data_IF_655823016834
#
_entry.id   IF_655823016834
#
_cell.length_a   1.000
_cell.length_b   1.000
_cell.length_c   1.000
_cell.angle_alpha   90.00
_cell.angle_beta   90.00
_cell.angle_gamma   90.00
#
_symmetry.space_group_name_H-M   'P 1'
#
loop_
_entity.id
_entity.type
_entity.pdbx_description
1 polymer ?
#
# COMPACT_ATOMS: atom_id res chain seq x y z
N UNK A 1 -15.68 32.19 -26.64
CA UNK A 1 -15.96 32.81 -25.69
C UNK A 1 -15.09 33.22 -24.89
N UNK A 2 -14.43 34.94 -24.67
CA UNK A 2 -13.55 35.12 -23.04
C UNK A 2 -14.24 36.06 -21.97
N UNK A 3 -15.09 36.32 -22.36
CA UNK A 3 -16.08 37.04 -21.87
C UNK A 3 -17.51 36.44 -21.19
N UNK A 4 -17.44 35.47 -21.11
CA UNK A 4 -18.79 34.89 -20.89
C UNK A 4 -19.20 35.16 -19.36
N UNK A 5 -19.83 35.14 -19.02
CA UNK A 5 -20.48 35.70 -17.19
C UNK A 5 -21.51 35.00 -17.29
N UNK A 6 -21.61 34.10 -16.08
CA UNK A 6 -22.71 33.14 -16.11
C UNK A 6 -23.52 34.42 -15.07
N UNK A 7 -24.89 34.24 -14.80
CA UNK A 7 -26.09 35.87 -14.17
C UNK A 7 -26.76 34.54 -14.00
N UNK A 8 -26.80 33.22 -13.52
CA UNK A 8 -27.97 32.41 -13.06
C UNK A 8 -29.36 32.36 -13.73
N UNK A 9 -29.42 33.15 -14.89
CA UNK A 9 -30.21 32.75 -15.80
C UNK A 9 -30.42 31.68 -16.91
N UNK A 10 -30.08 30.68 -17.02
CA UNK A 10 -30.23 29.67 -17.88
C UNK A 10 -28.41 29.78 -18.78
N UNK A 11 -28.09 29.27 -19.82
CA UNK A 11 -27.47 29.05 -20.97
C UNK A 11 -27.02 30.53 -21.14
N UNK A 12 -25.65 30.67 -20.72
CA UNK A 12 -24.95 32.24 -21.02
C UNK A 12 -24.44 32.59 -22.56
N UNK A 13 -24.28 31.18 -23.31
CA UNK A 13 -23.76 31.48 -24.94
C UNK A 13 -25.00 32.04 -25.59
N UNK A 14 -26.14 31.53 -25.34
CA UNK A 14 -27.50 32.02 -25.97
C UNK A 14 -28.10 33.14 -25.77
N UNK A 15 -27.22 34.26 -24.96
CA UNK A 15 -27.50 35.39 -24.73
C UNK A 15 -26.13 36.16 -25.55
N UNK A 16 -25.55 35.63 -26.76
CA UNK A 16 -24.24 36.36 -27.06
C UNK A 16 -24.50 35.87 -28.51
N UNK A 17 -25.23 37.03 -29.28
CA UNK A 17 -25.12 36.86 -30.67
C UNK A 17 -23.96 36.64 -31.27
N UNK A 18 -22.57 37.45 -31.15
CA UNK A 18 -21.86 37.68 -31.55
C UNK A 18 -20.67 35.90 -31.25
N UNK A 19 -21.56 35.18 -30.51
CA UNK A 19 -21.11 33.14 -30.52
C UNK A 19 -22.00 32.75 -31.24
N UNK A 20 -23.16 33.03 -31.06
CA UNK A 20 -24.46 31.72 -32.26
C UNK A 20 -24.84 32.23 -33.55
N UNK A 21 -24.54 33.59 -34.19
CA UNK A 21 -24.65 33.55 -35.51
C UNK A 21 -23.45 33.41 -36.24
N UNK A 22 -23.70 32.66 -36.90
CA UNK A 22 -22.50 32.51 -38.46
C UNK A 22 -23.11 32.30 -39.32
N UNK A 23 -21.92 31.94 -40.08
CA UNK A 23 -22.17 31.56 -41.76
C UNK A 23 -22.30 29.84 -42.02
N UNK A 24 -22.81 28.79 -42.67
CA UNK A 24 -22.98 27.97 -43.09
C UNK A 24 -21.97 27.67 -43.65
N UNK A 25 -21.10 26.75 -43.28
CA UNK A 25 -19.78 26.29 -43.85
C UNK A 25 -19.62 25.46 -45.06
N UNK A 26 -20.90 25.12 -45.62
CA UNK A 26 -21.24 24.13 -46.74
C UNK A 26 -21.97 25.43 -48.23
N UNK A 27 -22.83 26.69 -47.38
CA UNK A 27 -23.49 26.94 -48.52
C UNK A 27 -23.26 28.55 -48.28
N UNK A 28 -22.57 28.63 -47.42
CA UNK A 28 -22.27 30.61 -47.12
C UNK A 28 -23.41 31.37 -46.39
N UNK A 29 -24.57 30.89 -46.48
CA UNK A 29 -26.27 30.82 -45.86
C UNK A 29 -26.14 31.62 -44.29
N UNK A 30 -26.92 32.53 -44.18
CA UNK A 30 -27.06 32.41 -42.48
C UNK A 30 -27.14 31.22 -41.97
N UNK A 31 -26.42 31.17 -40.27
CA UNK A 31 -26.67 29.75 -39.75
C UNK A 31 -26.72 30.44 -37.98
N UNK A 32 -26.87 29.61 -37.47
CA UNK A 32 -27.14 29.71 -35.66
C UNK A 32 -26.12 28.60 -35.67
N UNK A 33 -24.57 28.86 -34.53
CA UNK A 33 -24.02 27.64 -33.71
C UNK A 33 -24.78 27.25 -32.78
N UNK A 34 -25.06 26.29 -32.53
CA UNK A 34 -25.28 25.45 -31.25
C UNK A 34 -24.68 26.25 -29.82
N UNK A 35 -25.42 26.15 -29.00
CA UNK A 35 -25.05 27.08 -27.50
C UNK A 35 -24.66 25.96 -26.41
N UNK A 36 -25.14 24.63 -26.51
CA UNK A 36 -25.55 23.87 -25.28
C UNK A 36 -23.77 23.63 -25.44
N UNK A 37 -23.30 23.67 -24.13
CA UNK A 37 -22.10 22.96 -24.14
C UNK A 37 -22.01 21.18 -24.07
N UNK A 38 -20.90 20.67 -24.48
CA UNK A 38 -20.55 18.90 -24.01
C UNK A 38 -20.68 19.01 -22.87
N UNK A 39 -20.86 17.47 -22.00
CA UNK A 39 -20.39 17.32 -20.85
C UNK A 39 -19.56 17.24 -21.21
N UNK A 40 -18.87 17.49 -19.35
CA UNK A 40 -17.37 17.25 -18.93
C UNK A 40 -16.59 16.40 -18.77
N UNK A 41 -17.47 15.33 -19.35
CA UNK A 41 -16.47 13.79 -19.48
C UNK A 41 -16.07 13.31 -21.04
N UNK A 42 -16.54 14.58 -22.00
CA UNK A 42 -16.05 14.54 -23.23
C UNK A 42 -14.59 14.73 -23.34
N UNK A 43 -14.02 16.37 -22.37
CA UNK A 43 -12.51 16.27 -22.37
C UNK A 43 -11.79 15.24 -21.29
N UNK A 44 -12.44 15.16 -20.38
CA UNK A 44 -11.59 13.86 -19.65
C UNK A 44 -11.27 12.30 -20.42
N UNK A 45 -12.15 12.29 -21.69
CA UNK A 45 -12.14 10.82 -22.36
C UNK A 45 -11.13 10.68 -23.21
N UNK A 46 -10.14 11.59 -23.11
CA UNK A 46 -9.56 11.65 -24.18
C UNK A 46 -7.75 12.28 -23.56
N UNK A 47 -7.96 12.92 -22.70
CA UNK A 47 -6.82 13.81 -22.16
C UNK A 47 -5.20 12.94 -21.84
N UNK A 48 -5.68 11.64 -21.26
CA UNK A 48 -4.34 11.13 -21.41
C UNK A 48 -3.58 10.98 -22.51
N UNK A 49 -4.57 10.37 -24.07
CA UNK A 49 -3.76 11.10 -25.08
C UNK A 49 -3.14 12.06 -25.54
N UNK A 50 -4.00 12.96 -25.02
CA UNK A 50 -3.57 14.58 -25.22
C UNK A 50 -2.10 14.69 -24.55
N UNK A 51 -1.90 14.56 -23.33
CA UNK A 51 -0.73 14.71 -22.34
C UNK A 51 0.39 13.62 -23.02
N UNK A 52 0.23 13.06 -24.13
CA UNK A 52 1.51 12.44 -24.43
C UNK A 52 2.28 13.43 -25.31
N UNK A 53 1.47 14.96 -25.74
CA UNK A 53 1.91 15.87 -26.52
C UNK A 53 1.37 17.19 -26.64
N UNK A 54 1.45 17.91 -25.45
CA UNK A 54 0.36 18.76 -25.11
C UNK A 54 0.63 20.19 -25.59
N UNK A 55 1.45 20.38 -26.63
CA UNK A 55 1.88 21.41 -27.09
C UNK A 55 1.69 21.54 -28.60
N UNK A 56 1.41 19.81 -28.67
CA UNK A 56 0.70 19.75 -30.64
C UNK A 56 -0.21 20.66 -30.64
N UNK A 57 -0.37 21.01 -32.61
CA UNK A 57 -1.12 22.32 -32.43
C UNK A 57 -2.26 21.77 -33.63
N UNK A 58 -1.50 20.94 -34.37
CA UNK A 58 -1.66 20.19 -35.83
C UNK A 58 -2.65 18.82 -35.44
N UNK A 59 -3.23 18.86 -34.52
CA UNK A 59 -4.57 17.88 -34.10
C UNK A 59 -4.25 17.47 -32.87
N UNK A 60 -5.42 15.82 -32.66
CA UNK A 60 -5.64 15.98 -31.07
C UNK A 60 -4.60 15.25 -29.93
N UNK A 61 -3.35 14.76 -31.18
CA UNK A 61 -2.38 13.95 -30.79
C UNK A 61 -1.31 13.55 -31.49
N UNK A 62 0.34 13.64 -31.16
CA UNK A 62 1.27 14.00 -32.25
C UNK A 62 1.48 11.73 -32.44
N UNK A 63 1.58 11.57 -34.09
CA UNK A 63 1.19 10.04 -34.25
C UNK A 63 2.43 9.47 -33.69
N UNK A 64 3.67 10.55 -33.86
CA UNK A 64 5.08 9.57 -33.36
C UNK A 64 4.55 9.59 -31.46
N UNK A 65 4.14 10.50 -30.64
CA UNK A 65 3.60 10.78 -29.50
C UNK A 65 2.79 9.08 -29.08
N UNK A 66 1.87 9.15 -30.17
CA UNK A 66 0.50 8.29 -29.51
C UNK A 66 1.33 6.52 -29.84
N UNK A 67 2.12 6.29 -30.34
CA UNK A 67 2.88 5.17 -30.89
C UNK A 67 4.06 5.06 -29.69
N UNK A 68 4.08 5.50 -29.04
CA UNK A 68 5.12 5.68 -28.21
C UNK A 68 4.92 5.49 -26.52
N UNK A 69 3.49 6.18 -26.01
CA UNK A 69 2.82 6.31 -25.15
C UNK A 69 1.74 5.87 -25.12
N UNK A 70 1.00 4.81 -26.09
CA UNK A 70 -0.46 4.55 -25.90
C UNK A 70 -0.05 3.05 -26.22
N UNK A 71 -0.59 1.85 -25.68
CA UNK A 71 -1.88 2.06 -24.44
C UNK A 71 -0.79 2.75 -23.39
N UNK A 72 -1.69 3.39 -22.49
CA UNK A 72 -1.07 4.02 -20.99
C UNK A 72 -0.97 2.60 -20.28
N UNK A 73 0.50 2.53 -19.66
CA UNK A 73 1.40 1.12 -18.93
C UNK A 73 0.03 0.53 -18.47
N UNK A 74 -0.11 1.62 -17.16
CA UNK A 74 -0.40 1.89 -15.67
C UNK A 74 -1.83 2.52 -16.18
N UNK A 75 -2.86 2.41 -15.07
CA UNK A 75 -3.96 3.84 -15.17
C UNK A 75 -4.76 3.09 -14.04
N UNK A 76 -4.63 3.98 -13.00
CA UNK A 76 -5.23 3.91 -11.54
C UNK A 76 -6.41 5.38 -11.18
N UNK A 77 -7.45 4.59 -10.85
CA UNK A 77 -8.06 5.74 -10.18
C UNK A 77 -9.72 4.65 -9.30
N UNK A 78 -10.93 5.41 -8.96
CA UNK A 78 -11.52 5.00 -8.20
C UNK A 78 -12.66 4.43 -8.87
N UNK A 79 -12.82 3.47 -8.40
CA UNK A 79 -14.25 2.55 -8.56
C UNK A 79 -15.42 3.02 -9.18
N UNK A 80 -15.67 4.38 -8.59
CA UNK A 80 -17.21 5.06 -8.90
C UNK A 80 -16.68 5.46 -10.64
N UNK A 81 -15.67 5.33 -10.61
CA UNK A 81 -15.13 5.93 -12.33
C UNK A 81 -15.23 4.72 -13.62
N UNK A 82 -15.92 3.61 -13.21
CA UNK A 82 -16.08 2.00 -14.13
C UNK A 82 -16.85 2.02 -15.01
N UNK A 83 -17.72 2.86 -14.78
CA UNK A 83 -19.63 3.14 -15.96
C UNK A 83 -19.05 4.34 -16.54
N UNK A 84 -18.46 5.69 -15.70
CA UNK A 84 -18.62 6.74 -16.15
C UNK A 84 -16.98 7.00 -16.98
N UNK A 85 -16.24 7.94 -16.50
CA UNK A 85 -14.69 7.85 -16.98
C UNK A 85 -14.82 6.78 -17.98
N UNK A 86 -14.23 5.68 -17.46
CA UNK A 86 -13.54 4.60 -18.05
C UNK A 86 -14.40 3.62 -19.40
N UNK A 87 -15.64 3.96 -19.09
CA UNK A 87 -16.14 3.85 -20.44
C UNK A 87 -16.74 4.37 -21.60
N UNK A 88 -16.48 5.80 -21.29
CA UNK A 88 -15.91 6.67 -22.47
C UNK A 88 -14.76 7.02 -22.89
N UNK A 89 -13.54 7.21 -21.89
CA UNK A 89 -12.40 6.70 -22.18
C UNK A 89 -12.02 5.75 -23.17
N UNK A 90 -12.52 4.15 -22.99
CA UNK A 90 -12.72 3.31 -24.08
C UNK A 90 -13.55 3.24 -25.86
N UNK A 91 -14.43 3.86 -25.18
CA UNK A 91 -15.35 4.50 -26.23
C UNK A 91 -14.99 5.30 -27.34
N UNK A 92 -14.34 6.67 -26.63
CA UNK A 92 -13.46 7.83 -27.51
C UNK A 92 -11.81 7.20 -27.83
N UNK A 93 -11.52 6.43 -26.94
CA UNK A 93 -10.40 5.33 -27.60
C UNK A 93 -10.56 4.69 -28.78
N UNK A 94 -11.61 3.79 -28.73
CA UNK A 94 -11.65 3.67 -30.28
C UNK A 94 -12.42 4.34 -31.50
N UNK A 95 -12.73 5.41 -31.45
CA UNK A 95 -13.21 6.68 -32.56
C UNK A 95 -12.09 7.11 -33.25
N UNK A 96 -11.25 7.37 -32.13
CA UNK A 96 -10.12 7.82 -32.32
C UNK A 96 -8.56 6.96 -33.34
N UNK A 97 -8.61 5.23 -32.84
CA UNK A 97 -8.11 4.16 -33.45
C UNK A 97 -9.09 4.40 -35.00
N UNK A 98 -10.16 4.22 -35.12
CA UNK A 98 -11.14 4.39 -36.64
C UNK A 98 -10.47 5.44 -37.52
N UNK A 99 -10.70 6.64 -36.81
CA UNK A 99 -9.74 7.97 -37.26
C UNK A 99 -8.44 7.66 -37.55
N UNK A 100 -7.52 6.67 -37.29
CA UNK A 100 -6.45 6.72 -37.43
C UNK A 100 -5.51 7.56 -36.58
N UNK A 101 -6.04 8.22 -35.36
CA UNK A 101 -5.52 8.76 -34.57
C UNK A 101 -4.56 8.38 -33.39
N UNK A 102 -4.84 7.26 -33.25
CA UNK A 102 -4.39 6.09 -31.77
C UNK A 102 -4.08 5.08 -32.56
N UNK A 103 -3.26 4.45 -32.06
CA UNK A 103 -3.31 2.77 -32.52
C UNK A 103 -3.85 1.43 -31.25
N UNK A 104 -4.33 0.34 -30.91
CA UNK A 104 -4.90 -0.68 -30.33
C UNK A 104 -6.28 -0.49 -30.04
N UNK A 105 -6.72 -1.37 -29.16
CA UNK A 105 -8.15 -1.55 -28.89
C UNK A 105 -8.59 -0.62 -27.87
N UNK A 106 -7.37 -0.70 -26.98
CA UNK A 106 -8.06 -0.26 -25.28
C UNK A 106 -6.97 1.11 -25.02
N UNK A 107 -7.77 2.08 -24.31
CA UNK A 107 -6.58 2.43 -23.85
C UNK A 107 -5.50 2.80 -22.42
N UNK A 108 -5.99 1.80 -21.81
CA UNK A 108 -5.14 1.10 -20.98
C UNK A 108 -4.69 -0.20 -21.14
N UNK A 109 -3.30 -0.59 -20.20
CA UNK A 109 -2.54 -2.23 -20.84
C UNK A 109 -3.38 -2.48 -19.36
N UNK A 110 -2.96 -1.91 -17.97
CA UNK A 110 -3.06 -2.25 -16.36
C UNK A 110 -3.90 -1.29 -16.45
N UNK A 111 -5.24 -1.85 -15.78
CA UNK A 111 -5.89 -1.22 -14.72
C UNK A 111 -6.37 -1.41 -13.81
N UNK A 112 -6.00 -0.61 -12.18
CA UNK A 112 -6.12 -0.60 -10.94
C UNK A 112 -7.09 0.32 -10.95
N UNK A 113 -8.37 -0.49 -9.96
CA UNK A 113 -9.61 0.05 -9.90
C UNK A 113 -9.49 0.29 -8.00
N UNK A 114 -9.40 1.46 -8.07
CA UNK A 114 -9.63 1.46 -6.17
C UNK A 114 -10.73 1.27 -5.27
N UNK A 115 -10.70 0.80 -4.05
CA UNK A 115 -12.20 1.56 -3.36
C UNK A 115 -11.53 2.18 -2.74
N UNK A 116 -12.82 2.58 -1.95
CA UNK A 116 -13.37 3.67 -1.47
C UNK A 116 -12.87 3.94 0.25
N UNK A 117 -12.71 5.30 0.23
CA UNK A 117 -12.24 5.77 1.31
C UNK A 117 -13.88 5.71 1.93
N UNK A 118 -13.77 4.99 3.19
CA UNK A 118 -15.08 4.98 4.13
C UNK A 118 -14.39 5.94 5.43
N UNK A 119 -15.61 6.76 5.71
CA UNK A 119 -15.33 7.23 7.63
C UNK A 119 -16.62 7.38 7.92
N UNK A 120 -16.61 7.31 9.51
CA UNK A 120 -18.38 7.42 10.27
C UNK A 120 -18.42 9.03 9.58
N UNK A 121 -20.13 9.14 10.02
CA UNK A 121 -21.00 10.03 9.44
C UNK A 121 -21.55 10.34 10.95
N UNK A 122 -21.73 11.54 11.30
CA UNK A 122 -22.51 12.62 12.18
C UNK A 122 -23.86 13.36 11.63
N UNK A 123 -24.48 12.94 12.17
CA UNK A 123 -25.87 14.03 11.98
C UNK A 123 -27.13 14.95 13.06
N UNK A 124 -27.22 15.37 12.77
CA UNK A 124 -28.70 15.69 13.53
C UNK A 124 -29.75 15.80 12.66
N UNK A 125 -31.02 15.14 12.71
CA UNK A 125 -32.50 15.21 11.75
C UNK A 125 -33.32 16.28 12.18
N UNK A 126 -33.63 17.58 11.20
CA UNK A 126 -34.76 18.09 11.89
C UNK A 126 -36.17 17.44 11.87
N UNK A 127 -37.07 18.24 12.45
CA UNK A 127 -38.58 17.12 12.35
C UNK A 127 -39.15 17.39 10.57
N UNK A 128 -38.38 18.22 10.05
CA UNK A 128 -38.84 18.30 8.62
C UNK A 128 -38.11 16.67 7.90
N UNK A 129 -37.35 15.78 8.51
CA UNK A 129 -36.89 15.35 7.59
C UNK A 129 -35.07 15.25 7.39
N UNK A 130 -34.97 16.55 7.15
CA UNK A 130 -33.01 17.27 7.18
C UNK A 130 -32.71 16.91 7.38
N UNK A 131 -31.38 16.46 7.03
CA UNK A 131 -30.29 16.13 7.73
C UNK A 131 -28.91 17.25 7.59
N UNK A 132 -28.58 17.76 9.09
CA UNK A 132 -27.20 18.42 9.07
C UNK A 132 -26.43 17.70 9.29
N UNK A 133 -25.28 17.11 8.64
CA UNK A 133 -23.69 16.54 8.47
C UNK A 133 -22.74 17.46 9.69
N UNK A 134 -22.39 16.62 10.43
CA UNK A 134 -20.91 17.20 11.13
C UNK A 134 -19.64 17.19 10.85
N UNK A 135 -18.31 17.38 10.72
CA UNK A 135 -17.28 16.80 10.23
C UNK A 135 -16.78 15.42 11.32
N UNK A 136 -16.20 14.65 11.67
CA UNK A 136 -15.81 13.46 12.60
C UNK A 136 -14.83 14.26 13.57
N UNK A 137 -13.87 15.21 13.17
CA UNK A 137 -13.21 16.01 13.72
C UNK A 137 -13.85 16.88 14.90
N UNK A 138 -15.15 17.39 14.21
CA UNK A 138 -15.56 18.23 15.92
C UNK A 138 -16.34 17.37 16.54
N UNK A 139 -16.69 15.67 16.40
CA UNK A 139 -17.04 15.34 17.34
C UNK A 139 -16.26 15.15 18.35
N UNK A 140 -17.29 15.16 19.58
CA UNK A 140 -16.75 14.32 21.20
C UNK A 140 -17.36 12.91 20.83
N UNK A 141 -16.36 11.94 21.16
CA UNK A 141 -16.69 10.57 21.31
C UNK A 141 -16.39 10.06 22.55
N UNK A 142 -17.82 9.35 23.42
CA UNK A 142 -17.04 8.30 24.79
C UNK A 142 -17.82 6.98 24.25
N UNK A 143 -16.42 6.46 24.34
CA UNK A 143 -16.27 4.88 24.36
C UNK A 143 -16.17 3.63 25.31
N UNK A 144 -17.05 2.80 25.36
CA UNK A 144 -16.85 1.04 25.91
C UNK A 144 -15.60 0.96 26.23
N UNK A 145 -14.86 0.45 27.29
CA UNK A 145 -13.42 -0.46 26.89
C UNK A 145 -13.64 -1.22 25.87
N UNK A 146 -14.46 -1.71 25.30
CA UNK A 146 -14.54 -2.64 23.97
C UNK A 146 -14.38 -1.97 22.37
N UNK A 147 -14.52 -0.06 22.76
CA UNK A 147 -14.36 0.56 22.01
C UNK A 147 -15.58 0.73 21.14
N UNK A 148 -16.98 0.59 21.66
CA UNK A 148 -17.98 1.09 21.04
C UNK A 148 -18.21 2.39 21.31
N UNK A 149 -18.98 3.15 20.79
CA UNK A 149 -19.91 4.69 20.66
C UNK A 149 -20.60 4.16 21.88
N UNK A 150 -20.27 5.18 23.18
CA UNK A 150 -21.77 4.90 24.13
C UNK A 150 -22.01 6.50 24.08
N UNK A 151 -21.69 7.60 23.39
CA UNK A 151 -22.02 8.91 23.07
C UNK A 151 -21.42 9.81 21.99
N UNK A 152 -21.80 10.62 21.60
CA UNK A 152 -21.77 11.65 20.34
C UNK A 152 -21.86 12.96 20.23
N UNK A 153 -20.57 13.85 20.52
CA UNK A 153 -21.84 15.16 20.88
C UNK A 153 -20.58 16.30 19.56
N UNK A 154 -21.28 16.76 19.24
CA UNK A 154 -20.63 18.22 18.53
C UNK A 154 -19.87 19.13 19.69
N UNK A 155 -18.56 19.72 19.09
CA UNK A 155 -17.66 20.43 19.96
C UNK A 155 -18.32 22.10 20.13
N UNK A 156 -19.42 22.27 19.06
CA UNK A 156 -19.34 23.75 18.70
C UNK A 156 -20.61 23.69 19.97
N UNK A 157 -21.55 23.11 19.81
CA UNK A 157 -22.79 23.17 21.00
C UNK A 157 -22.79 22.10 22.27
N UNK A 158 -22.21 21.08 22.20
CA UNK A 158 -22.33 20.03 23.21
C UNK A 158 -23.36 19.28 23.09
N UNK A 159 -24.08 19.55 22.18
CA UNK A 159 -25.14 18.54 21.81
C UNK A 159 -25.12 17.13 21.55
N UNK A 160 -25.95 16.25 21.82
CA UNK A 160 -25.96 14.84 21.10
C UNK A 160 -25.83 14.97 19.63
N UNK A 161 -25.39 14.26 18.55
CA UNK A 161 -25.38 13.99 17.17
C UNK A 161 -25.86 12.55 17.40
N UNK A 162 -26.51 11.96 16.38
CA UNK A 162 -26.94 10.21 15.44
C UNK A 162 -25.39 10.21 14.45
N UNK A 163 -25.25 8.99 15.40
CA UNK A 163 -23.89 7.93 14.71
C UNK A 163 -24.54 8.00 13.66
N UNK A 164 -24.19 7.71 12.01
CA UNK A 164 -24.98 7.70 11.07
C UNK A 164 -24.01 6.23 10.64
N UNK A 165 -22.89 6.05 11.10
CA UNK A 165 -22.06 4.58 10.01
C UNK A 165 -21.09 4.83 9.78
N UNK A 166 -20.49 4.04 9.03
CA UNK A 166 -19.52 4.19 8.00
C UNK A 166 -19.43 4.54 6.86
N UNK A 167 -19.65 5.56 6.26
CA UNK A 167 -19.65 5.62 4.19
C UNK A 167 -18.76 6.39 3.58
N UNK A 168 -19.38 6.58 2.25
CA UNK A 168 -17.69 6.64 1.17
C UNK A 168 -17.72 8.64 1.96
N UNK A 169 -16.38 8.70 2.22
CA UNK A 169 -16.07 10.07 2.57
C UNK A 169 -16.94 11.00 1.41
N UNK A 170 -17.36 12.15 1.21
CA UNK A 170 -18.19 13.03 0.46
C UNK A 170 -18.30 14.10 1.02
N UNK A 171 -18.32 15.73 0.15
CA UNK A 171 -18.35 16.67 0.95
C UNK A 171 -19.89 16.95 1.28
N UNK A 172 -21.07 16.60 0.62
CA UNK A 172 -22.49 16.37 0.97
C UNK A 172 -22.66 15.53 2.59
N UNK A 173 -21.64 14.65 2.60
CA UNK A 173 -21.98 14.35 4.52
C UNK A 173 -20.97 15.25 5.52
N UNK A 174 -20.10 15.56 4.91
CA UNK A 174 -18.91 16.36 5.47
C UNK A 174 -17.97 15.19 6.58
N UNK A 175 -17.57 14.19 6.15
CA UNK A 175 -17.03 13.38 6.59
C UNK A 175 -16.01 13.16 6.21
N UNK A 176 -15.29 14.06 5.25
CA UNK A 176 -13.97 14.17 5.13
C UNK A 176 -12.97 14.70 6.64
N UNK A 177 -11.60 13.50 6.09
CA UNK A 177 -10.80 13.38 6.91
C UNK A 177 -9.72 14.88 6.04
N UNK A 178 -9.38 15.98 6.85
CA UNK A 178 -8.22 16.51 5.99
C UNK A 178 -6.82 15.84 6.30
N UNK A 179 -6.34 15.86 5.20
CA UNK A 179 -4.80 15.58 5.20
C UNK A 179 -3.86 16.35 5.58
N UNK A 180 -4.04 17.56 5.20
CA UNK A 180 -3.43 18.29 5.85
C UNK A 180 -3.25 18.42 7.32
N UNK A 181 -3.99 18.15 8.20
CA UNK A 181 -3.98 17.82 9.40
C UNK A 181 -3.45 16.52 9.95
N UNK A 182 -3.42 15.34 9.31
CA UNK A 182 -2.56 14.50 9.71
C UNK A 182 -1.28 14.75 9.59
N UNK A 183 -0.74 15.60 8.02
CA UNK A 183 0.32 15.60 7.54
C UNK A 183 1.53 16.28 8.86
N UNK A 184 0.76 17.39 9.29
CA UNK A 184 1.15 18.49 10.75
C UNK A 184 1.34 17.37 11.35
N UNK A 185 0.51 16.56 12.13
CA UNK A 185 0.69 15.60 13.34
C UNK A 185 1.60 14.80 13.24
N UNK A 186 1.58 14.52 12.10
CA UNK A 186 2.37 12.98 12.01
C UNK A 186 3.00 12.65 10.82
N UNK A 187 3.18 13.69 10.11
CA UNK A 187 4.14 13.69 8.83
C UNK A 187 3.73 13.02 7.25
N UNK A 188 3.76 13.40 6.57
CA UNK A 188 3.49 12.81 5.25
C UNK A 188 3.78 11.01 5.01
N UNK A 189 5.26 10.57 5.32
CA UNK A 189 5.32 9.43 5.13
C UNK A 189 4.22 8.55 6.34
N UNK A 190 3.83 8.95 7.35
CA UNK A 190 3.16 8.29 8.31
C UNK A 190 1.64 8.35 7.61
N UNK A 191 1.21 9.33 6.72
CA UNK A 191 -0.43 9.27 5.95
C UNK A 191 0.11 7.94 4.87
N UNK A 192 1.04 8.07 4.00
CA UNK A 192 1.37 7.54 3.11
C UNK A 192 0.92 5.86 3.48
N UNK A 193 1.85 5.40 4.57
CA UNK A 193 2.23 3.99 4.87
C UNK A 193 0.97 3.42 5.45
N UNK A 194 -0.18 4.39 6.38
CA UNK A 194 -1.41 4.21 6.77
C UNK A 194 -2.04 3.78 5.54
N UNK A 195 -2.47 4.80 4.56
CA UNK A 195 -3.08 4.77 3.26
C UNK A 195 -2.76 3.02 2.37
N UNK A 196 -1.39 2.83 2.65
CA UNK A 196 -1.08 1.68 1.78
C UNK A 196 -1.24 0.40 2.97
N UNK A 197 -1.09 0.77 4.22
CA UNK A 197 -1.08 -0.81 4.99
C UNK A 197 -2.77 -1.19 5.36
N UNK A 198 -3.70 -0.30 5.71
CA UNK A 198 -5.13 -0.55 5.91
C UNK A 198 -5.99 -1.28 5.27
N UNK A 199 -5.53 -1.24 4.07
CA UNK A 199 -6.74 -1.99 3.02
C UNK A 199 -5.57 -2.79 1.61
N UNK A 200 -5.96 -3.51 0.70
CA UNK A 200 -5.62 -3.36 -0.54
C UNK A 200 -6.14 -2.99 -0.76
N UNK A 201 -5.61 -2.21 -2.51
CA UNK A 201 -5.77 -0.89 -2.84
C UNK A 201 -6.84 -1.44 -3.90
N UNK A 202 -7.54 -2.40 -4.26
CA UNK A 202 -8.60 -2.52 -4.65
C UNK A 202 -9.97 -2.90 -3.60
N UNK A 203 -9.59 -2.46 -2.05
CA UNK A 203 -10.54 -2.78 -1.22
C UNK A 203 -11.06 -1.52 -0.28
N UNK A 204 -12.49 -1.40 -0.09
CA UNK A 204 -12.64 0.13 0.62
C UNK A 204 -11.96 -0.10 2.03
N UNK A 205 -10.78 1.13 1.99
CA UNK A 205 -10.77 1.34 3.32
C UNK A 205 -11.29 2.13 4.32
N UNK A 206 -11.60 1.85 5.78
CA UNK A 206 -11.92 1.98 6.75
C UNK A 206 -11.07 3.02 7.25
N UNK A 207 -10.95 4.53 7.24
CA UNK A 207 -10.68 5.43 8.48
C UNK A 207 -10.26 5.04 10.13
N UNK A 208 -9.33 5.32 10.49
CA UNK A 208 -8.62 4.92 11.90
C UNK A 208 -7.97 5.66 11.77
N UNK A 209 -8.05 6.13 13.09
CA UNK A 209 -7.22 7.21 13.91
C UNK A 209 -6.39 6.71 14.18
N UNK A 210 -6.50 5.26 15.30
CA UNK A 210 -5.23 4.40 15.72
C UNK A 210 -4.74 3.25 14.66
N UNK A 211 -5.11 3.54 13.72
CA UNK A 211 -4.47 3.03 12.45
C UNK A 211 -2.94 4.14 11.39
N UNK A 212 -3.46 4.83 11.69
CA UNK A 212 -2.51 6.01 11.75
C UNK A 212 -1.79 6.30 12.35
N UNK A 213 -1.86 5.64 13.87
CA UNK A 213 -0.92 6.31 15.17
C UNK A 213 -0.11 4.59 15.47
N UNK A 214 -0.55 3.60 14.92
CA UNK A 214 -0.46 2.38 14.08
C UNK A 214 0.90 2.86 13.61
N UNK A 215 1.16 3.24 12.36
CA UNK A 215 1.81 3.66 11.43
C UNK A 215 2.99 4.48 11.94
N UNK A 216 2.75 5.62 12.38
CA UNK A 216 3.44 6.39 12.82
C UNK A 216 4.32 6.08 14.15
N UNK A 217 4.36 4.38 15.16
CA UNK A 217 4.78 4.01 15.46
C UNK A 217 5.80 2.90 14.95
N UNK A 218 5.35 2.48 14.07
CA UNK A 218 5.51 1.44 12.69
C UNK A 218 7.16 2.52 12.30
N UNK A 219 7.18 3.94 11.72
CA UNK A 219 8.22 4.98 11.28
C UNK A 219 9.24 5.19 12.26
N UNK A 220 8.64 5.29 13.82
CA UNK A 220 9.42 5.58 14.82
C UNK A 220 10.21 4.87 15.30
N UNK A 221 10.08 3.13 15.31
CA UNK A 221 10.90 2.10 15.82
C UNK A 221 11.90 1.97 14.30
N UNK A 222 11.27 2.03 13.03
CA UNK A 222 12.89 2.01 12.22
C UNK A 222 13.34 3.14 12.47
N UNK A 223 13.32 4.66 12.80
CA UNK A 223 14.54 5.58 13.23
C UNK A 223 15.29 4.93 14.29
N UNK A 224 14.11 4.29 15.61
CA UNK A 224 15.51 4.20 16.39
C UNK A 224 16.33 2.73 16.11
N UNK A 225 15.95 2.07 15.29
CA UNK A 225 16.68 0.77 15.27
C UNK A 225 18.39 1.35 14.35
N UNK A 226 17.84 2.49 13.21
CA UNK A 226 18.89 2.86 12.27
C UNK A 226 19.73 4.25 13.44
N UNK A 227 19.29 5.20 14.21
CA UNK A 227 19.72 5.28 15.34
C UNK A 227 20.60 4.46 16.53
N UNK A 228 20.03 3.67 16.83
CA UNK A 228 20.91 2.68 17.66
C UNK A 228 22.10 1.59 16.86
N UNK A 229 21.78 1.46 15.67
CA UNK A 229 22.96 0.79 15.07
C UNK A 229 24.35 1.54 14.56
N UNK A 230 24.17 3.16 14.53
CA UNK A 230 24.71 4.20 14.24
C UNK A 230 25.62 4.31 15.40
N UNK A 231 24.92 4.42 16.51
CA UNK A 231 25.77 4.67 17.92
C UNK A 231 27.02 3.90 18.22
N UNK A 232 26.35 2.41 17.52
CA UNK A 232 27.29 1.27 18.02
C UNK A 232 28.57 1.00 16.87
N UNK A 233 28.55 1.65 15.79
CA UNK A 233 29.28 1.81 15.02
C UNK A 233 29.14 1.21 13.86
N UNK A 234 29.52 1.66 12.65
CA UNK A 234 28.77 1.62 11.47
C UNK A 234 30.44 1.42 10.31
N UNK A 235 30.36 0.27 10.79
CA UNK A 235 31.46 -0.63 10.24
C UNK A 235 31.37 -1.33 8.85
N UNK A 236 31.68 -0.81 7.51
CA UNK A 236 31.60 -1.24 6.13
C UNK A 236 32.46 -2.47 5.99
N UNK A 237 32.33 -3.27 6.34
CA UNK A 237 32.91 -4.41 5.80
C UNK A 237 32.13 -5.16 4.81
N UNK A 238 32.99 -6.51 4.22
CA UNK A 238 32.50 -7.44 3.19
C UNK A 238 31.41 -8.78 4.18
N UNK A 239 30.60 -9.21 3.78
CA UNK A 239 30.17 -10.28 4.41
C UNK A 239 30.83 -11.48 4.01
N UNK A 240 31.48 -12.25 4.76
CA UNK A 240 31.84 -13.58 4.97
C UNK A 240 30.31 -14.26 4.94
N UNK A 241 30.32 -15.08 4.58
CA UNK A 241 29.65 -16.25 3.86
C UNK A 241 29.51 -17.42 4.82
N UNK A 242 30.89 -17.41 4.74
CA UNK A 242 31.34 -19.18 5.08
C UNK A 242 31.54 -19.23 6.55
N UNK A 243 31.81 -17.56 7.46
CA UNK A 243 31.79 -17.56 8.83
C UNK A 243 30.32 -16.87 9.57
N UNK A 244 29.38 -16.93 8.93
CA UNK A 244 27.92 -16.72 9.96
C UNK A 244 28.07 -17.25 11.35
N UNK A 245 27.27 -16.88 11.85
CA UNK A 245 26.70 -17.13 12.93
C UNK A 245 25.38 -17.66 12.14
N UNK A 246 24.72 -18.77 13.53
CA UNK A 246 23.45 -18.97 13.02
C UNK A 246 22.17 -17.90 13.24
N UNK A 247 22.59 -17.35 14.24
CA UNK A 247 21.51 -15.80 14.01
C UNK A 247 22.24 -14.84 12.99
N UNK A 248 23.28 -14.58 12.49
CA UNK A 248 23.33 -14.06 11.38
C UNK A 248 22.68 -14.37 9.75
N UNK A 249 22.95 -15.81 9.74
CA UNK A 249 22.00 -16.88 8.44
C UNK A 249 20.66 -16.38 8.82
N UNK A 250 20.55 -16.38 9.74
CA UNK A 250 18.93 -16.53 10.01
C UNK A 250 18.56 -14.57 9.74
N UNK A 251 19.42 -13.78 9.99
CA UNK A 251 19.07 -12.56 9.95
C UNK A 251 19.04 -12.34 8.12
N UNK A 252 19.86 -12.79 7.39
CA UNK A 252 20.29 -12.69 6.31
C UNK A 252 19.27 -13.48 5.58
N UNK A 253 18.84 -14.22 5.93
CA UNK A 253 17.95 -15.33 5.25
C UNK A 253 16.72 -14.31 5.30
N UNK A 254 15.66 -14.21 6.60
CA UNK A 254 14.68 -13.26 6.74
C UNK A 254 14.55 -11.50 5.52
N UNK A 255 16.30 -11.20 5.85
CA UNK A 255 16.26 -10.15 4.99
C UNK A 255 16.25 -10.68 3.54
N UNK A 256 16.80 -11.50 2.73
CA UNK A 256 16.37 -11.98 1.46
C UNK A 256 15.15 -12.30 1.10
N UNK A 257 14.10 -13.12 2.33
CA UNK A 257 13.18 -13.59 2.10
C UNK A 257 11.87 -12.42 1.68
N UNK A 258 12.28 -11.18 2.48
CA UNK A 258 11.54 -9.96 2.72
C UNK A 258 11.72 -9.57 1.34
N UNK A 259 12.82 -9.59 0.51
CA UNK A 259 13.32 -8.53 -0.52
C UNK A 259 12.12 -9.06 -1.75
N UNK A 260 11.96 -10.86 -1.70
CA UNK A 260 11.42 -11.30 -2.13
C UNK A 260 9.82 -11.15 -2.56
N UNK A 261 9.92 -11.29 -0.84
CA UNK A 261 8.01 -10.81 -0.78
C UNK A 261 7.54 -9.79 -0.99
N UNK A 262 8.61 -8.27 -0.97
CA UNK A 262 7.85 -7.27 -1.16
C UNK A 262 8.38 -6.97 -2.28
N UNK A 263 8.82 -7.68 -3.53
CA UNK A 263 9.45 -7.41 -4.84
C UNK A 263 7.79 -8.00 -5.32
N UNK A 264 7.50 -9.23 -4.97
CA UNK A 264 6.25 -9.86 -5.51
C UNK A 264 4.58 -9.01 -5.18
N UNK A 265 4.40 -8.79 -4.12
CA UNK A 265 3.77 -8.16 -3.69
C UNK A 265 3.64 -6.67 -4.10
N UNK A 266 4.64 -6.31 -4.47
CA UNK A 266 4.67 -4.64 -5.04
C UNK A 266 4.08 -4.68 -6.93
N UNK A 267 5.17 -5.83 -7.25
CA UNK A 267 5.39 -5.89 -8.86
C UNK A 267 4.16 -6.46 -9.37
N UNK A 268 3.61 -7.73 -9.20
CA UNK A 268 2.69 -8.37 -9.52
C UNK A 268 1.20 -8.42 -8.74
N UNK A 269 1.35 -8.49 -7.38
CA UNK A 269 -0.13 -8.77 -6.42
C UNK A 269 -0.63 -6.96 -5.73
N UNK A 270 0.28 -6.27 -6.26
CA UNK A 270 -0.08 -4.89 -5.66
C UNK A 270 -0.88 -5.14 -4.29
N UNK A 271 -0.25 -6.06 -3.20
CA UNK A 271 -0.50 -6.37 -2.55
C UNK A 271 -0.12 -5.15 -1.02
N UNK A 272 -0.14 -4.09 -1.08
CA UNK A 272 1.01 -2.91 -0.41
C UNK A 272 0.88 -3.18 1.03
N UNK A 273 -0.06 -3.92 1.74
CA UNK A 273 -0.53 -4.48 2.75
C UNK A 273 0.45 -5.63 3.19
N UNK A 274 0.41 -6.27 2.68
CA UNK A 274 1.31 -7.71 2.95
C UNK A 274 2.52 -7.36 3.03
N UNK A 275 3.33 -6.00 1.59
CA UNK A 275 4.79 -5.52 1.65
C UNK A 275 4.96 -5.05 3.15
N UNK A 276 4.23 -4.28 3.45
CA UNK A 276 4.36 -3.59 4.70
C UNK A 276 4.42 -4.20 6.19
N UNK A 277 3.84 -4.84 6.17
CA UNK A 277 3.66 -6.62 7.17
C UNK A 277 5.16 -6.90 7.29
N UNK A 278 5.48 -7.78 5.69
CA UNK A 278 6.68 -8.18 6.02
C UNK A 278 8.14 -7.20 6.31
N UNK A 279 8.00 -6.02 5.88
CA UNK A 279 9.00 -4.95 6.31
C UNK A 279 8.78 -5.23 8.14
N UNK A 280 7.66 -5.21 8.46
CA UNK A 280 7.39 -4.84 9.86
C UNK A 280 8.27 -6.27 11.04
N UNK A 281 7.70 -6.94 9.87
CA UNK A 281 8.39 -8.80 10.19
C UNK A 281 10.35 -8.28 10.27
N UNK A 282 10.88 -7.79 9.15
CA UNK A 282 11.98 -7.70 9.47
C UNK A 282 12.53 -6.27 10.47
N UNK A 283 11.80 -5.35 10.32
CA UNK A 283 12.40 -4.82 11.22
C UNK A 283 12.07 -5.35 12.89
N UNK A 284 11.10 -6.29 13.30
CA UNK A 284 11.22 -7.00 14.35
C UNK A 284 12.67 -8.22 14.76
N UNK A 285 12.75 -8.75 13.25
CA UNK A 285 14.01 -9.84 13.38
C UNK A 285 15.70 -8.55 13.87
N UNK A 286 15.31 -7.33 12.91
CA UNK A 286 16.82 -6.62 13.07
C UNK A 286 17.02 -5.91 14.85
N UNK A 287 15.65 -6.16 15.43
CA UNK A 287 15.98 -5.71 16.74
C UNK A 287 15.67 -6.61 18.04
N UNK A 288 15.49 -7.82 17.14
CA UNK A 288 16.17 -8.90 17.85
C UNK A 288 17.75 -9.39 17.88
N UNK A 289 18.21 -9.08 17.01
CA UNK A 289 19.68 -9.58 16.68
C UNK A 289 20.76 -8.61 17.23
N UNK A 290 21.46 -9.18 17.78
CA UNK A 290 23.13 -8.52 18.84
C UNK A 290 24.17 -9.14 17.91
N UNK A 291 24.45 -8.33 16.86
CA UNK A 291 26.13 -8.10 16.43
C UNK A 291 27.06 -8.63 17.74
N UNK A 292 27.73 -9.34 17.85
CA UNK A 292 28.80 -9.67 18.19
C UNK A 292 30.25 -9.79 17.61
N UNK A 293 30.23 -9.68 16.23
CA UNK A 293 31.35 -9.05 15.45
C UNK A 293 31.45 -8.53 14.33
N UNK A 294 32.34 -8.14 13.52
CA UNK A 294 32.70 -7.09 12.31
C UNK A 294 31.33 -8.06 11.43
N UNK A 295 31.80 -9.32 11.21
CA UNK A 295 30.80 -10.00 10.14
C UNK A 295 29.41 -9.98 10.54
N UNK A 296 29.13 -9.81 11.78
CA UNK A 296 27.30 -10.00 12.44
C UNK A 296 26.94 -8.25 12.18
N UNK A 297 27.97 -7.42 12.43
CA UNK A 297 27.35 -5.75 12.02
C UNK A 297 27.50 -6.01 10.40
N UNK A 298 28.44 -6.45 9.50
CA UNK A 298 28.00 -6.15 7.87
C UNK A 298 26.55 -6.56 7.67
N UNK A 299 26.27 -7.76 8.17
CA UNK A 299 24.60 -8.42 7.96
C UNK A 299 23.57 -7.29 8.64
N UNK A 300 23.85 -7.02 9.49
CA UNK A 300 23.20 -5.83 10.03
C UNK A 300 22.78 -4.79 9.63
N UNK A 301 24.25 -4.39 8.50
CA UNK A 301 23.70 -2.91 7.96
C UNK A 301 23.10 -3.31 6.39
N UNK A 302 23.32 -4.75 5.75
CA UNK A 302 22.77 -5.07 4.93
C UNK A 302 21.56 -4.92 5.16
N UNK A 303 20.66 -6.10 6.24
CA UNK A 303 19.61 -6.03 6.65
C UNK A 303 18.45 -4.46 6.42
N UNK A 304 19.44 -3.75 7.60
CA UNK A 304 19.19 -2.34 7.60
C UNK A 304 19.13 -1.48 6.55
N UNK A 305 20.02 -1.47 5.86
CA UNK A 305 19.99 -0.86 4.51
C UNK A 305 18.77 -1.29 3.28
N UNK A 306 18.77 -2.58 3.59
CA UNK A 306 17.86 -3.52 2.53
C UNK A 306 16.12 -2.87 3.11
N UNK A 307 16.11 -2.57 4.32
CA UNK A 307 14.58 -2.68 5.20
C UNK A 307 14.50 -1.20 4.95
N UNK A 308 15.22 -0.30 4.23
CA UNK A 308 14.95 1.41 3.79
C UNK A 308 14.41 1.34 3.03
N UNK A 309 15.84 0.44 1.92
CA UNK A 309 15.11 0.41 0.39
C UNK A 309 14.26 0.05 0.09
N UNK A 310 13.49 -1.24 0.86
CA UNK A 310 12.07 -1.31 0.65
C UNK A 310 11.10 -0.58 0.92
N UNK A 311 11.29 0.51 2.17
CA UNK A 311 10.39 1.38 2.97
C UNK A 311 10.38 2.42 1.67
N UNK A 312 11.19 2.73 0.85
CA UNK A 312 10.87 4.09 0.24
C UNK A 312 9.59 4.33 -0.36
N UNK A 313 9.31 3.34 -1.53
CA UNK A 313 7.76 3.94 -1.97
C UNK A 313 6.56 4.22 -0.92
N UNK A 314 6.89 3.56 0.16
CA UNK A 314 5.85 4.02 0.83
C UNK A 314 5.99 5.11 2.10
N UNK A 315 7.59 5.27 2.12
CA UNK A 315 7.86 6.50 3.21
C UNK A 315 9.32 6.93 2.51
N UNK A 316 9.16 7.86 1.39
CA UNK A 316 10.23 7.98 1.12
C UNK A 316 11.22 9.35 1.82
N UNK A 317 10.54 10.13 2.18
CA UNK A 317 11.46 11.08 3.22
C UNK A 317 12.45 10.18 4.29
N UNK A 318 11.93 9.42 5.01
CA UNK A 318 12.46 8.87 6.05
C UNK A 318 13.08 7.89 5.35
N UNK A 319 13.17 7.31 4.25
CA UNK A 319 14.05 6.26 3.73
C UNK A 319 15.03 7.02 3.46
N UNK A 320 14.82 8.49 2.67
CA UNK A 320 16.35 9.24 1.98
C UNK A 320 16.94 9.50 3.07
N UNK A 321 16.25 10.10 4.75
CA UNK A 321 17.25 10.54 5.43
C UNK A 321 18.28 9.77 6.12
N UNK A 322 17.78 8.23 6.56
CA UNK A 322 18.34 7.24 7.20
C UNK A 322 19.09 7.14 6.14
N UNK A 323 18.65 6.47 4.55
CA UNK A 323 19.84 5.85 3.62
C UNK A 323 20.79 6.71 3.26
N UNK A 324 20.83 8.30 3.59
CA UNK A 324 21.77 9.07 3.49
C UNK A 324 22.51 9.07 4.73
N UNK A 325 22.66 8.01 6.10
CA UNK A 325 23.53 8.23 6.94
C UNK A 325 24.34 6.89 6.74
N UNK A 326 24.00 6.35 5.90
CA UNK A 326 25.03 4.71 5.26
C UNK A 326 25.87 5.46 3.26
N UNK A 327 25.98 6.91 3.51
CA UNK A 327 26.46 7.22 2.26
C UNK A 327 25.33 6.68 1.02
N UNK A 328 24.17 6.42 0.92
CA UNK A 328 23.55 6.16 -0.10
C UNK A 328 22.60 6.68 0.08
N UNK A 329 22.28 7.37 -1.64
CA UNK A 329 21.01 8.20 -2.03
C UNK A 329 20.12 7.43 -2.90
N UNK A 330 18.71 8.03 -2.32
CA UNK A 330 17.75 6.62 -2.83
C UNK A 330 17.39 7.43 -4.42
N UNK A 331 17.83 7.94 -5.08
CA UNK A 331 17.98 8.42 -6.34
C UNK A 331 18.99 7.80 -7.55
N UNK A 332 20.07 7.11 -6.84
CA UNK A 332 20.52 6.27 -7.24
C UNK A 332 20.74 4.42 -6.51
N UNK A 333 19.88 4.38 -5.57
CA UNK A 333 19.51 2.82 -5.22
C UNK A 333 18.36 2.33 -5.92
N UNK A 334 19.14 1.11 -6.20
CA UNK A 334 18.27 0.36 -7.03
C UNK A 334 17.68 -0.65 -5.69
N UNK A 335 16.65 -1.28 -6.31
CA UNK A 335 15.58 -1.87 -5.70
C UNK A 335 16.61 -3.37 -5.56
N UNK A 336 16.43 -3.86 -4.23
CA UNK A 336 17.31 -4.36 -3.67
C UNK A 336 17.26 -6.20 -4.22
N UNK A 337 18.49 -6.93 -4.56
CA UNK A 337 18.03 -8.46 -5.58
C UNK A 337 18.67 -9.50 -4.53
N UNK A 338 17.70 -10.47 -4.35
CA UNK A 338 17.48 -11.40 -3.63
C UNK A 338 18.99 -12.50 -3.96
N UNK A 339 19.49 -12.73 -3.03
CA UNK A 339 21.27 -13.63 -2.82
C UNK A 339 20.15 -15.31 -3.05
N UNK A 340 19.96 -16.26 -3.56
CA UNK A 340 19.28 -17.42 -3.53
C UNK A 340 20.11 -18.11 -2.31
N UNK A 341 21.39 -17.73 -2.26
CA UNK A 341 22.20 -18.44 -1.56
C UNK A 341 21.73 -18.36 0.18
N UNK A 342 21.45 -16.90 0.47
CA UNK A 342 20.82 -16.75 1.77
C UNK A 342 19.36 -17.31 2.34
N UNK A 343 18.78 -17.95 0.81
CA UNK A 343 17.62 -18.39 1.27
C UNK A 343 17.44 -20.30 1.84
N UNK A 344 19.12 -20.46 1.44
CA UNK A 344 18.91 -21.72 1.85
C UNK A 344 18.80 -21.94 3.35
N UNK A 345 17.92 -22.85 3.62
CA UNK A 345 18.03 -23.41 5.14
C UNK A 345 18.90 -24.29 6.08
N UNK A 346 19.65 -24.04 6.33
CA UNK A 346 20.72 -25.08 6.92
C UNK A 346 20.05 -26.11 8.38
N UNK A 347 19.08 -25.38 9.09
CA UNK A 347 18.19 -25.55 10.29
C UNK A 347 16.73 -25.96 9.84
N UNK A 348 16.00 -26.58 10.27
CA UNK A 348 14.70 -26.95 10.26
C UNK A 348 13.93 -27.34 11.89
N UNK A 349 12.96 -26.44 11.94
CA UNK A 349 11.94 -26.66 13.80
C UNK A 349 11.24 -27.72 12.98
N UNK A 350 11.62 -28.77 13.67
CA UNK A 350 11.25 -30.53 14.05
C UNK A 350 9.71 -30.44 15.50
N UNK A 351 8.82 -30.43 15.28
CA UNK A 351 7.42 -30.48 15.86
C UNK A 351 7.28 -31.91 17.19
N UNK A 352 7.78 -31.93 18.16
CA UNK A 352 7.76 -33.19 18.74
C UNK A 352 6.27 -33.58 19.66
N UNK A 353 5.77 -34.22 19.16
CA UNK A 353 4.44 -34.79 20.33
C UNK A 353 4.73 -36.38 20.76
N UNK A 354 4.18 -36.24 21.79
CA UNK A 354 3.82 -37.17 22.46
C UNK A 354 2.26 -37.97 22.80
N UNK A 355 1.80 -39.27 22.26
CA UNK A 355 0.57 -39.46 21.72
C UNK A 355 0.16 -38.49 21.23
N UNK A 356 0.19 -37.95 19.84
CA UNK A 356 -0.18 -36.88 19.24
C UNK A 356 -0.49 -35.56 19.95
N UNK A 357 -0.27 -35.37 21.01
CA UNK A 357 0.11 -33.70 21.59
C UNK A 357 0.87 -32.69 21.62
N UNK A 358 1.29 -31.70 20.91
CA UNK A 358 2.43 -31.15 21.26
C UNK A 358 3.66 -31.47 22.41
N UNK A 359 4.63 -31.35 22.62
CA UNK A 359 5.73 -31.74 24.05
C UNK A 359 7.05 -30.78 23.79
N UNK A 360 7.32 -30.54 22.78
CA UNK A 360 8.62 -30.02 22.19
C UNK A 360 8.72 -29.63 21.07
N UNK A 361 9.67 -28.78 20.47
CA UNK A 361 10.57 -28.18 19.11
C UNK A 361 11.61 -28.62 19.48
N UNK A 362 12.66 -29.10 18.12
CA UNK A 362 13.84 -29.55 17.82
C UNK A 362 14.16 -28.47 16.60
N UNK A 363 15.47 -27.88 16.77
CA UNK A 363 16.23 -27.30 15.61
C UNK A 363 17.11 -28.34 15.66
N UNK A 364 17.19 -28.59 14.01
CA UNK A 364 18.12 -29.38 13.64
C UNK A 364 18.59 -29.34 12.44
N UNK A 365 19.58 -29.58 12.08
CA UNK A 365 20.41 -29.79 10.69
C UNK A 365 19.55 -30.09 9.24
N UNK A 366 19.11 -29.60 8.01
CA UNK A 366 18.04 -30.14 7.40
C UNK A 366 18.67 -31.63 7.04
N UNK A 367 19.71 -32.07 7.14
CA UNK A 367 20.43 -33.24 6.55
C UNK A 367 20.68 -34.00 7.99
N UNK A 368 19.99 -34.19 9.17
CA UNK A 368 19.87 -34.97 9.91
C UNK A 368 18.92 -36.18 9.70
N UNK A 369 19.39 -36.92 10.06
CA UNK A 369 19.08 -38.55 10.19
C UNK A 369 17.92 -38.74 10.54
N UNK A 370 16.82 -39.47 10.16
CA UNK A 370 15.70 -40.19 11.15
C UNK A 370 16.45 -40.86 12.64
N UNK A 371 17.27 -41.57 12.62
CA UNK A 371 17.50 -42.42 13.57
C UNK A 371 18.10 -41.13 14.53
N UNK A 372 18.84 -40.10 14.48
CA UNK A 372 19.05 -38.95 14.93
C UNK A 372 18.33 -38.01 15.57
N UNK A 373 17.49 -37.73 14.56
CA UNK A 373 16.17 -36.77 14.95
C UNK A 373 15.18 -37.21 16.07
N UNK A 374 15.16 -38.80 15.84
CA UNK A 374 14.46 -39.87 16.95
C UNK A 374 15.01 -39.83 18.09
N UNK A 375 16.94 -39.68 18.52
CA UNK A 375 17.31 -39.58 19.27
C UNK A 375 17.47 -38.49 20.39
N UNK A 376 17.35 -37.18 19.27
CA UNK A 376 17.24 -35.55 19.87
C UNK A 376 16.23 -36.14 20.58
N UNK A 377 14.93 -36.06 19.66
CA UNK A 377 13.46 -35.99 20.25
C UNK A 377 12.93 -36.81 21.43
N UNK A 378 13.87 -37.67 21.85
CA UNK A 378 13.91 -38.63 23.20
C UNK A 378 14.40 -37.81 24.06
N UNK A 379 15.21 -37.24 23.44
CA UNK A 379 16.34 -36.47 24.97
C UNK A 379 16.06 -35.12 25.60
N UNK A 380 14.77 -34.29 24.56
CA UNK A 380 13.80 -33.05 25.12
C UNK A 380 13.79 -33.44 26.51
N UNK A 381 14.31 -33.00 27.39
CA UNK A 381 13.73 -32.24 29.02
C UNK A 381 12.20 -32.70 28.97
N UNK A 382 11.83 -31.27 28.15
CA UNK A 382 10.01 -31.28 28.02
C UNK A 382 9.18 -32.22 27.29
N UNK A 383 9.82 -33.29 26.55
CA UNK A 383 9.23 -34.86 26.33
C UNK A 383 9.31 -35.65 26.71
N UNK A 384 10.58 -36.03 27.95
CA UNK A 384 11.03 -37.32 28.87
C UNK A 384 10.24 -37.35 29.60
N UNK A 385 9.27 -35.78 30.20
CA UNK A 385 8.55 -36.17 31.39
C UNK A 385 7.40 -37.13 31.20
N UNK A 386 7.07 -37.24 29.46
CA UNK A 386 5.64 -37.85 28.69
C UNK A 386 6.01 -39.42 28.75
N UNK A 387 7.69 -39.43 28.65
CA UNK A 387 7.65 -40.71 28.10
C UNK A 387 7.62 -41.93 29.34
N UNK A 388 6.51 -42.32 29.86
CA UNK A 388 6.35 -43.00 30.44
C UNK A 388 6.48 -44.43 30.86
N UNK A 389 7.31 -44.77 29.80
CA UNK A 389 7.55 -46.18 28.86
C UNK A 389 7.87 -46.27 28.33
N UNK A 390 8.50 -47.74 27.07
CA UNK A 390 9.09 -47.98 26.15
C UNK A 390 7.98 -47.38 25.15
N UNK A 391 8.64 -46.33 23.80
CA UNK A 391 8.16 -46.23 22.87
C UNK A 391 7.50 -47.67 22.17
N UNK A 392 6.06 -47.56 21.72
CA UNK A 392 5.71 -48.49 21.00
C UNK A 392 5.53 -48.31 19.54
N UNK A 393 5.19 -47.17 18.60
CA UNK A 393 5.32 -46.77 17.70
C UNK A 393 5.95 -45.15 17.78
N UNK A 394 7.09 -45.00 16.84
CA UNK A 394 7.55 -43.55 16.24
C UNK A 394 7.72 -43.51 14.93
N UNK A 395 7.05 -42.19 14.69
CA UNK A 395 6.43 -41.98 13.18
C UNK A 395 7.15 -40.74 12.91
N UNK A 396 7.78 -40.52 11.74
CA UNK A 396 8.65 -39.44 11.74
C UNK A 396 8.10 -39.20 10.51
N UNK A 397 7.91 -37.24 10.63
CA UNK A 397 7.28 -36.94 9.14
C UNK A 397 8.10 -36.04 8.65
N UNK A 398 8.85 -36.29 7.46
CA UNK A 398 10.25 -35.43 7.16
C UNK A 398 9.46 -34.08 7.30
N UNK A 399 10.55 -33.17 7.41
CA UNK A 399 11.01 -31.48 7.88
C UNK A 399 9.26 -31.40 8.38
N UNK A 400 8.93 -31.85 9.56
CA UNK A 400 7.77 -31.65 10.03
C UNK A 400 7.44 -32.09 11.41
N UNK A 401 7.56 -33.18 11.50
CA UNK A 401 6.80 -33.73 13.06
C UNK A 401 7.47 -35.14 13.66
N UNK A 402 7.88 -34.55 14.80
CA UNK A 402 8.77 -36.62 14.85
C UNK A 402 7.32 -36.60 15.95
N UNK A 403 6.47 -38.16 16.34
CA UNK A 403 5.59 -38.46 17.02
C UNK A 403 5.78 -40.01 17.63
N UNK A 404 6.29 -39.34 18.76
CA UNK A 404 6.15 -40.64 20.06
C UNK A 404 5.37 -41.47 20.43
N UNK A 405 4.76 -42.65 20.74
CA UNK A 405 3.71 -43.11 21.09
C UNK A 405 4.30 -44.21 21.75
N UNK A 406 3.62 -44.40 23.33
CA UNK A 406 4.14 -44.92 24.09
C UNK A 406 3.27 -45.53 25.12
#
# INVERSE_FOLDING_TARGET
PTDVVPDGSGNPLNKMPEFYQTSCPSCGGEARRETDTLDTFVESSWYYARYASPDFTGGLVKPEAAQTWLPVNQYIGGVEHAILHLLYARFFHKLMRDEGVVQGNEPFTNLLTQGMVLADTYYREAESGKKTWFNPADIDLERDEKGRILSAKYQGDGQDVIVGGQEKMSKSKNNGIDPQAIIDQYGADTARVFMMFAAPPDQSLEWSDAGVEGANRFLKRVWRLVASFLEKGNAASAIDTAQLSTEAQDLRRKTHETIQKVGDDIERRHAFNTAIAAMMELLNANNKFEAKNDNDVAVARESITTLLTLLAPFAPHLSQTLLAEFGLDLTSVLFPTVDESALTRNTQTIVVQVNGKLRGKLEVSVDTSKDELLALAKALPEVQQFLTGPTKKEIVVPNKLVNLVV
#
